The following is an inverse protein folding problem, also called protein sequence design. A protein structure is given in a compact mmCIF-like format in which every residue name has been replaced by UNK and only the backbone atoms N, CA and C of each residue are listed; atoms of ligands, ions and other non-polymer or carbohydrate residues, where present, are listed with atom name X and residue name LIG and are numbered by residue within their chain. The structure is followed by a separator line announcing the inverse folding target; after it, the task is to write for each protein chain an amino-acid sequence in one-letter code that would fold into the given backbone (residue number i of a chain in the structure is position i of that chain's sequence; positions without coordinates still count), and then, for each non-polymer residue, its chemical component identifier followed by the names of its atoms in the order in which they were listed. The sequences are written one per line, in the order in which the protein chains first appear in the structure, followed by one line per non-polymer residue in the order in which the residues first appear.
data_IF_970122388792
#
_entry.id   IF_970122388792
#
_cell.length_a   1.000
_cell.length_b   1.000
_cell.length_c   1.000
_cell.angle_alpha   90.00
_cell.angle_beta   90.00
_cell.angle_gamma   90.00
#
_symmetry.space_group_name_H-M   'P 1'
#
loop_
_entity.id
_entity.type
_entity.pdbx_description
1 polymer ?
#
# COMPACT_ATOMS: atom_id res chain seq x y z
N UNK A 1 -15.17 34.86 -20.83
CA UNK A 1 -14.76 34.39 -20.15
C UNK A 1 -14.30 32.95 -20.91
N UNK A 2 -13.26 32.47 -21.68
CA UNK A 2 -12.96 31.31 -22.38
C UNK A 2 -12.67 30.33 -21.78
N UNK A 3 -13.05 28.87 -21.89
CA UNK A 3 -13.09 27.85 -21.01
C UNK A 3 -11.82 27.22 -21.21
N UNK A 4 -10.38 26.61 -19.95
CA UNK A 4 -9.40 26.03 -20.09
C UNK A 4 -9.77 25.08 -19.94
N UNK A 5 -9.05 23.72 -21.00
CA UNK A 5 -9.41 22.53 -20.97
C UNK A 5 -7.62 21.33 -21.00
N UNK A 6 -7.40 20.95 -20.07
CA UNK A 6 -6.43 19.86 -20.40
C UNK A 6 -6.84 19.01 -20.33
N UNK A 7 -6.15 17.82 -21.70
CA UNK A 7 -6.30 16.10 -21.35
C UNK A 7 -5.13 15.72 -22.05
N UNK A 8 -4.85 14.51 -20.92
CA UNK A 8 -3.50 13.75 -20.94
C UNK A 8 -4.35 12.11 -20.68
N UNK A 9 -3.43 11.40 -21.69
CA UNK A 9 -4.06 10.16 -21.94
C UNK A 9 -2.65 9.10 -21.57
N UNK A 10 -2.63 8.58 -20.04
CA UNK A 10 -1.90 7.75 -19.26
C UNK A 10 -1.57 6.34 -19.72
N UNK A 11 -2.82 5.97 -20.35
CA UNK A 11 -3.14 4.50 -20.43
C UNK A 11 -1.88 4.07 -21.58
N UNK A 12 -1.91 4.49 -22.92
CA UNK A 12 -0.59 4.09 -23.57
C UNK A 12 0.87 4.17 -23.07
N UNK A 13 1.15 5.10 -21.50
CA UNK A 13 2.61 5.61 -21.25
C UNK A 13 2.78 4.12 -20.52
N UNK A 14 1.92 3.47 -19.64
CA UNK A 14 1.87 2.63 -18.84
C UNK A 14 1.98 1.37 -19.42
N UNK A 15 1.73 0.92 -20.88
CA UNK A 15 1.91 -0.12 -21.40
C UNK A 15 3.31 -0.76 -22.03
N UNK A 16 4.37 0.48 -21.47
CA UNK A 16 5.53 0.75 -22.50
C UNK A 16 6.46 -0.02 -21.36
N UNK A 17 6.28 -0.03 -20.37
CA UNK A 17 7.12 -0.05 -19.00
C UNK A 17 7.50 -1.97 -18.99
N UNK A 18 7.52 -2.99 -19.71
CA UNK A 18 8.08 -4.60 -19.66
C UNK A 18 9.20 -4.54 -19.70
N UNK A 19 10.33 -4.63 -18.33
CA UNK A 19 11.85 -4.69 -18.31
C UNK A 19 12.26 -5.37 -17.14
N UNK A 20 12.47 -6.68 -17.56
CA UNK A 20 12.93 -7.68 -16.36
C UNK A 20 14.44 -6.76 -15.46
N UNK A 21 13.72 -6.45 -14.76
CA UNK A 21 14.63 -5.92 -13.72
C UNK A 21 15.45 -6.91 -12.17
N UNK A 22 16.16 -7.12 -11.62
CA UNK A 22 17.10 -7.07 -10.35
C UNK A 22 16.23 -7.57 -9.62
N UNK A 23 14.86 -6.58 -8.94
CA UNK A 23 13.90 -6.45 -8.59
C UNK A 23 13.27 -7.92 -8.23
N UNK A 24 12.49 -8.26 -9.66
CA UNK A 24 11.91 -9.47 -9.57
C UNK A 24 12.51 -10.08 -9.74
N UNK A 25 14.10 -10.81 -9.99
CA UNK A 25 14.92 -12.00 -9.41
C UNK A 25 14.94 -11.57 -7.82
N UNK A 26 14.96 -10.44 -6.99
CA UNK A 26 15.30 -10.96 -5.59
C UNK A 26 14.06 -11.57 -5.12
N UNK A 27 12.84 -10.71 -5.53
CA UNK A 27 11.48 -11.41 -5.06
C UNK A 27 11.08 -12.80 -5.35
N UNK A 28 11.43 -13.28 -6.87
CA UNK A 28 11.49 -14.69 -6.93
C UNK A 28 12.40 -15.62 -6.11
N UNK A 29 14.02 -15.19 -5.93
CA UNK A 29 14.55 -16.04 -4.87
C UNK A 29 14.17 -16.17 -3.52
N UNK A 30 13.50 -14.70 -2.88
CA UNK A 30 12.35 -15.06 -1.78
C UNK A 30 11.77 -15.41 -1.21
N UNK A 31 10.74 -15.70 -2.53
CA UNK A 31 9.47 -16.59 -2.42
C UNK A 31 9.81 -18.05 -2.81
N UNK A 32 10.62 -18.39 -3.54
CA UNK A 32 11.01 -20.10 -4.03
C UNK A 32 11.71 -20.73 -2.83
N UNK A 33 13.30 -19.48 -2.59
CA UNK A 33 14.06 -20.48 -1.54
C UNK A 33 13.09 -20.00 -0.31
N UNK A 34 11.98 -19.88 -0.16
CA UNK A 34 11.30 -20.23 1.16
C UNK A 34 11.63 -19.04 2.11
N UNK A 35 11.49 -18.01 1.84
CA UNK A 35 12.43 -16.45 2.66
C UNK A 35 11.06 -16.12 3.46
N UNK A 36 9.76 -15.98 2.40
CA UNK A 36 8.76 -14.84 2.53
C UNK A 36 7.59 -16.37 3.35
N UNK A 37 8.54 -17.65 3.44
CA UNK A 37 7.11 -19.12 3.93
C UNK A 37 7.98 -18.61 5.67
N UNK A 38 8.56 -18.80 5.39
CA UNK A 38 9.66 -18.81 6.80
C UNK A 38 9.35 -17.61 7.47
N UNK A 39 9.26 -16.45 7.29
CA UNK A 39 8.86 -14.80 7.75
C UNK A 39 7.32 -15.09 7.72
N UNK A 40 6.79 -15.28 7.01
CA UNK A 40 5.39 -15.57 7.36
C UNK A 40 4.78 -16.64 8.61
N UNK A 41 5.64 -17.63 8.76
CA UNK A 41 5.03 -18.60 9.54
C UNK A 41 5.73 -18.00 10.88
N UNK A 42 6.64 -17.15 11.32
CA UNK A 42 7.26 -16.51 11.94
C UNK A 42 6.63 -15.40 12.59
N UNK A 43 5.79 -14.60 11.80
CA UNK A 43 5.04 -13.70 11.99
C UNK A 43 3.17 -14.19 12.50
N UNK A 44 3.29 -15.30 12.08
CA UNK A 44 1.85 -15.84 12.80
C UNK A 44 2.36 -16.07 13.88
N UNK A 45 3.67 -16.75 14.61
CA UNK A 45 3.69 -17.43 15.66
C UNK A 45 3.51 -16.34 16.61
N UNK A 46 4.18 -15.08 17.02
CA UNK A 46 3.94 -13.91 17.62
C UNK A 46 2.76 -13.63 18.08
N UNK A 47 2.59 -13.45 19.50
CA UNK A 47 1.14 -13.30 19.70
C UNK A 47 0.57 -11.75 19.29
N UNK A 48 -0.58 -12.05 19.09
CA UNK A 48 -0.98 -10.13 18.75
C UNK A 48 -1.88 -10.04 19.77
N UNK A 49 -2.16 -9.10 20.18
CA UNK A 49 -3.25 -8.24 20.93
C UNK A 49 -4.17 -6.86 19.80
N UNK A 50 -5.52 -7.01 20.69
CA UNK A 50 -6.12 -5.78 19.99
C UNK A 50 -5.63 -4.86 20.80
N UNK A 51 -5.46 -3.81 19.58
CA UNK A 51 -4.80 -2.44 19.61
C UNK A 51 -6.55 -1.53 20.17
N UNK A 52 -6.53 -1.14 21.27
CA UNK A 52 -7.79 -0.45 22.03
C UNK A 52 -8.90 1.16 20.97
N UNK A 53 -7.62 1.71 20.15
CA UNK A 53 -7.70 2.42 19.76
C UNK A 53 -8.29 2.66 18.12
N UNK A 54 -7.45 1.22 17.51
CA UNK A 54 -7.69 0.52 16.64
C UNK A 54 -9.00 0.09 16.58
N UNK A 55 -9.74 -0.63 17.20
CA UNK A 55 -10.95 -1.33 17.54
C UNK A 55 -11.74 -0.19 17.55
N UNK A 56 -11.72 0.71 17.90
CA UNK A 56 -12.80 1.90 18.56
C UNK A 56 -12.69 2.60 16.67
N UNK A 57 -11.74 2.57 16.46
CA UNK A 57 -12.00 3.24 14.91
C UNK A 57 -12.43 2.37 13.89
N UNK A 58 -12.24 1.00 14.01
CA UNK A 58 -12.91 -0.22 12.90
C UNK A 58 -14.30 0.23 13.76
N UNK A 59 -14.75 0.06 14.89
CA UNK A 59 -16.38 -0.36 15.42
C UNK A 59 -17.15 0.85 14.57
N UNK A 60 -16.41 2.91 14.70
CA UNK A 60 -16.77 3.50 14.23
C UNK A 60 -17.26 3.45 12.62
N UNK A 61 -16.09 3.26 12.14
CA UNK A 61 -15.99 3.14 10.43
C UNK A 61 -17.09 1.75 10.05
N UNK A 62 -16.87 1.10 10.56
CA UNK A 62 -18.36 -0.02 10.56
C UNK A 62 -19.87 0.54 10.77
N UNK A 63 -19.96 1.59 11.10
CA UNK A 63 -21.33 1.84 11.59
C UNK A 63 -21.50 3.28 10.40
N UNK A 64 -20.86 4.20 9.75
CA UNK A 64 -20.52 4.84 9.05
C UNK A 64 -20.84 4.76 7.39
N UNK A 65 -19.71 3.11 7.44
CA UNK A 65 -20.14 2.49 6.20
C UNK A 65 -21.51 1.75 6.02
N UNK A 66 -21.90 0.97 7.32
CA UNK A 66 -23.43 0.86 7.43
C UNK A 66 -24.41 2.06 7.22
N UNK A 67 -24.07 3.15 7.40
CA UNK A 67 -25.13 4.21 6.91
C UNK A 67 -25.19 4.70 5.56
N UNK A 68 -23.91 4.75 5.30
CA UNK A 68 -23.39 5.11 3.76
C UNK A 68 -24.21 4.52 2.53
N UNK A 69 -24.00 3.01 3.08
CA UNK A 69 -24.25 1.64 2.54
C UNK A 69 -25.98 1.94 2.47
N UNK A 70 -26.32 1.90 3.66
CA UNK A 70 -28.29 2.23 3.55
C UNK A 70 -28.49 3.20 2.79
N UNK A 71 -28.12 4.74 2.79
CA UNK A 71 -28.08 5.66 1.87
C UNK A 71 -28.39 5.30 0.04
N UNK A 72 -27.34 4.85 -0.08
CA UNK A 72 -27.28 4.22 -1.53
C UNK A 72 -27.23 3.19 -1.64
N UNK A 73 -28.44 2.08 -0.98
CA UNK A 73 -28.82 0.90 -1.46
C UNK A 73 -27.78 -0.61 -1.58
N UNK A 74 -26.67 0.15 -1.08
CA UNK A 74 -24.99 -0.48 -1.32
C UNK A 74 -25.46 -2.14 -0.11
N UNK A 75 -24.85 -2.41 -0.07
CA UNK A 75 -24.03 -3.59 1.38
C UNK A 75 -22.68 -3.37 1.54
N UNK A 76 -22.81 -3.68 3.01
CA UNK A 76 -21.76 -3.21 3.86
C UNK A 76 -21.41 -5.21 4.86
N UNK A 77 -19.95 -4.81 4.87
CA UNK A 77 -19.12 -6.33 5.32
C UNK A 77 -18.53 -5.88 6.42
N UNK A 78 -18.67 -6.13 7.48
CA UNK A 78 -17.39 -5.83 8.51
C UNK A 78 -16.90 -7.06 9.01
N UNK A 79 -15.39 -7.17 9.11
CA UNK A 79 -14.84 -8.97 9.53
C UNK A 79 -13.53 -8.15 10.24
N UNK A 80 -13.75 -8.66 11.39
CA UNK A 80 -12.39 -9.29 11.92
C UNK A 80 -12.30 -10.14 12.52
N UNK A 81 -11.21 -10.53 11.62
CA UNK A 81 -10.86 -12.18 11.27
C UNK A 81 -9.93 -12.57 12.02
N UNK A 82 -9.60 -13.24 12.94
CA UNK A 82 -8.35 -13.44 14.24
C UNK A 82 -7.87 -14.99 14.32
N UNK A 83 -8.15 -15.26 12.57
CA UNK A 83 -7.47 -16.43 12.27
C UNK A 83 -6.14 -15.94 11.33
N UNK A 84 -6.27 -14.92 10.86
CA UNK A 84 -5.75 -13.99 9.86
C UNK A 84 -5.13 -12.94 10.19
N UNK A 85 -5.63 -12.24 11.15
CA UNK A 85 -5.11 -11.63 11.49
C UNK A 85 -5.52 -10.12 11.27
N UNK A 86 -6.75 -9.77 10.91
CA UNK A 86 -7.03 -8.92 9.88
C UNK A 86 -8.45 -8.17 10.34
N UNK A 87 -8.74 -7.16 10.01
CA UNK A 87 -10.08 -6.38 10.24
C UNK A 87 -10.13 -5.77 8.72
N UNK A 88 -11.42 -5.48 8.45
CA UNK A 88 -11.68 -5.17 7.61
C UNK A 88 -13.13 -4.90 6.76
N UNK A 89 -13.69 -3.78 6.16
CA UNK A 89 -14.96 -3.32 6.02
C UNK A 89 -15.27 -3.55 4.24
N UNK A 90 -15.65 -3.88 3.76
CA UNK A 90 -16.12 -4.20 2.20
C UNK A 90 -17.30 -3.16 2.45
N UNK A 91 -17.60 -2.15 1.38
CA UNK A 91 -18.61 -1.23 1.04
C UNK A 91 -18.65 -2.07 -0.32
N UNK A 92 -20.06 -1.97 -0.84
CA UNK A 92 -20.31 -2.35 -2.32
C UNK A 92 -21.67 -1.42 -2.35
N UNK A 93 -21.36 -0.67 -3.36
CA UNK A 93 -22.44 0.58 -3.65
C UNK A 93 -22.20 0.39 -5.54
N UNK A 94 -23.48 0.88 -5.65
CA UNK A 94 -24.09 1.00 -7.29
C UNK A 94 -22.92 2.18 -8.09
N UNK A 95 -22.93 3.14 -7.33
CA UNK A 95 -21.98 4.23 -7.32
C UNK A 95 -21.51 5.33 -5.77
N UNK A 96 -20.97 5.77 -5.65
CA UNK A 96 -20.32 7.12 -4.54
C UNK A 96 -20.36 8.01 -5.13
N UNK A 97 -20.53 8.85 -4.45
CA UNK A 97 -20.41 10.56 -4.66
C UNK A 97 -20.55 11.01 -3.18
N UNK A 98 -19.32 12.35 -3.12
CA UNK A 98 -19.01 13.05 -2.21
C UNK A 98 -19.10 14.83 -2.19
N UNK A 99 -20.14 14.80 -2.48
CA UNK A 99 -20.48 16.34 -2.87
C UNK A 99 -20.80 17.22 -1.98
N UNK A 100 -21.51 17.17 -0.94
CA UNK A 100 -21.61 17.91 0.90
C UNK A 100 -20.34 17.92 1.69
N UNK A 101 -20.45 18.71 2.60
CA UNK A 101 -19.59 19.04 3.72
C UNK A 101 -19.07 17.74 4.43
N UNK A 102 -20.52 17.14 4.78
CA UNK A 102 -20.77 15.91 5.73
C UNK A 102 -20.26 14.71 4.70
N UNK A 103 -20.56 14.60 3.32
CA UNK A 103 -19.92 13.31 2.54
C UNK A 103 -18.52 13.68 2.56
N UNK A 104 -17.68 14.65 2.46
CA UNK A 104 -16.53 14.91 2.09
C UNK A 104 -15.56 14.65 3.81
N UNK A 105 -16.07 15.14 4.97
CA UNK A 105 -15.92 14.85 5.95
C UNK A 105 -15.83 13.08 5.91
N UNK A 106 -16.98 12.30 5.85
CA UNK A 106 -17.00 11.38 6.20
C UNK A 106 -15.65 10.17 5.18
N UNK A 107 -15.40 10.79 4.33
CA UNK A 107 -14.35 11.05 3.33
C UNK A 107 -12.41 10.81 4.28
N UNK A 108 -13.32 11.87 4.97
CA UNK A 108 -11.83 11.90 5.64
C UNK A 108 -11.68 11.41 6.71
N UNK A 109 -12.47 11.10 7.52
CA UNK A 109 -12.78 9.74 8.38
C UNK A 109 -12.18 9.07 8.42
N UNK A 110 -12.92 8.38 7.41
CA UNK A 110 -12.16 7.07 6.25
C UNK A 110 -10.52 7.50 6.37
N UNK A 111 -9.82 8.08 5.70
CA UNK A 111 -8.65 8.30 5.43
C UNK A 111 -7.97 8.46 7.41
N UNK A 112 -8.32 8.99 8.03
CA UNK A 112 -7.71 8.97 8.76
C UNK A 112 -7.81 8.14 9.75
N UNK A 113 -9.04 7.13 9.93
CA UNK A 113 -9.36 6.18 11.26
C UNK A 113 -9.10 5.08 10.77
N UNK A 114 -8.34 4.76 9.02
CA UNK A 114 -8.19 3.28 8.79
C UNK A 114 -6.64 3.53 8.51
N UNK A 115 -5.95 2.28 8.04
CA UNK A 115 -4.94 2.16 7.96
C UNK A 115 -4.87 2.02 5.94
N UNK A 116 -5.75 1.41 5.18
CA UNK A 116 -5.74 1.36 4.15
C UNK A 116 -7.10 1.96 3.54
N UNK A 117 -7.06 2.29 2.61
CA UNK A 117 -8.84 2.34 1.90
C UNK A 117 -8.24 2.02 0.41
N UNK A 118 -9.27 1.07 -0.49
CA UNK A 118 -9.13 0.90 -2.22
C UNK A 118 -10.46 1.16 -2.61
N UNK A 119 -10.91 1.55 -3.82
CA UNK A 119 -11.70 2.05 -4.48
C UNK A 119 -11.60 1.45 -6.09
N UNK A 120 -12.05 -0.06 -5.95
CA UNK A 120 -12.63 -0.55 -7.57
C UNK A 120 -13.59 -0.54 -7.79
N UNK A 121 -13.91 -1.21 -8.78
CA UNK A 121 -15.03 -1.12 -9.62
C UNK A 121 -15.08 -3.20 -9.57
N UNK A 122 -15.92 -3.66 -9.38
CA UNK A 122 -16.37 -5.12 -9.40
C UNK A 122 -16.75 -5.41 -11.01
N UNK A 123 -16.57 -6.56 -11.30
CA UNK A 123 -16.86 -7.21 -12.40
C UNK A 123 -18.44 -6.66 -13.07
N UNK A 124 -19.68 -6.51 -12.27
CA UNK A 124 -20.84 -6.27 -12.09
C UNK A 124 -21.05 -4.90 -12.44
N UNK A 125 -19.94 -3.90 -12.08
CA UNK A 125 -19.84 -2.34 -12.63
C UNK A 125 -20.09 -1.96 -11.07
N UNK A 126 -20.38 -2.37 -9.50
CA UNK A 126 -20.55 -1.79 -8.61
C UNK A 126 -19.05 -1.36 -8.30
N UNK A 127 -19.15 0.11 -7.73
CA UNK A 127 -18.23 0.36 -6.78
C UNK A 127 -17.68 -0.66 -5.01
N UNK A 128 -16.92 -1.26 -5.39
CA UNK A 128 -16.23 -1.51 -3.91
C UNK A 128 -15.08 -0.65 -3.62
N UNK A 129 -15.69 -0.11 -2.03
CA UNK A 129 -14.82 0.29 -1.20
C UNK A 129 -14.26 -0.40 -0.04
N UNK A 130 -13.09 -0.78 -0.12
CA UNK A 130 -12.79 -1.30 0.73
C UNK A 130 -11.41 -0.75 1.58
N UNK A 131 -11.94 -0.94 3.24
CA UNK A 131 -11.24 -0.21 4.17
C UNK A 131 -10.34 -1.22 4.88
N UNK A 132 -9.27 -1.26 5.22
CA UNK A 132 -8.31 -2.03 6.28
C UNK A 132 -7.98 -1.45 7.33
N UNK A 133 -7.68 -2.12 8.91
CA UNK A 133 -7.72 -1.10 9.89
C UNK A 133 -6.70 -2.68 10.75
N UNK A 134 -5.67 -2.28 10.99
CA UNK A 134 -4.33 -2.44 11.89
C UNK A 134 -5.14 -2.82 13.53
N UNK A 135 -6.33 -3.54 13.19
CA UNK A 135 -6.44 -4.06 14.67
C UNK A 135 -6.46 -5.11 15.44
N UNK A 136 -5.00 -5.43 15.13
CA UNK A 136 -4.02 -6.53 15.98
C UNK A 136 -2.70 -5.90 15.87
N UNK A 137 -1.71 -5.74 17.28
CA UNK A 137 -0.62 -5.52 17.04
C UNK A 137 0.61 -6.73 17.54
N UNK A 138 1.48 -7.04 16.77
CA UNK A 138 2.15 -8.64 17.14
C UNK A 138 3.15 -7.62 18.34
N UNK A 139 3.50 -8.35 19.62
CA UNK A 139 4.16 -7.76 20.50
C UNK A 139 5.82 -8.63 20.13
N UNK A 140 6.01 -8.19 19.02
CA UNK A 140 7.63 -8.67 18.42
C UNK A 140 8.46 -7.64 18.18
N UNK A 141 9.71 -7.40 18.40
CA UNK A 141 10.71 -7.02 17.18
C UNK A 141 10.85 -7.62 16.36
N UNK A 142 9.96 -6.96 14.79
CA UNK A 142 9.82 -7.62 13.81
C UNK A 142 11.55 -7.70 12.93
N UNK A 143 12.05 -6.33 13.39
CA UNK A 143 13.33 -6.47 12.44
C UNK A 143 14.19 -7.36 12.71
N UNK A 144 14.66 -7.64 14.00
CA UNK A 144 15.63 -9.12 14.63
C UNK A 144 15.07 -10.44 13.72
N UNK A 145 13.46 -10.60 13.67
CA UNK A 145 13.16 -11.93 13.18
C UNK A 145 13.48 -11.61 12.04
N UNK A 146 13.46 -10.82 11.38
CA UNK A 146 13.57 -10.05 9.65
C UNK A 146 15.26 -10.61 9.60
N UNK A 147 15.68 -9.98 10.28
CA UNK A 147 17.18 -10.31 10.21
C UNK A 147 17.60 -11.22 10.43
N UNK A 148 16.93 -12.30 11.56
CA UNK A 148 17.35 -13.67 11.83
C UNK A 148 17.43 -14.79 10.80
N UNK A 149 16.01 -14.35 9.86
CA UNK A 149 15.43 -15.11 8.64
C UNK A 149 16.47 -15.29 7.85
N UNK A 150 16.80 -13.77 7.31
CA UNK A 150 17.98 -13.35 6.27
C UNK A 150 19.14 -13.78 6.42
N UNK A 151 19.55 -14.00 7.92
CA UNK A 151 21.30 -14.41 7.92
C UNK A 151 21.23 -15.77 7.89
N UNK A 152 19.74 -16.45 7.50
CA UNK A 152 20.13 -18.29 7.14
C UNK A 152 20.03 -18.32 5.59
N UNK A 153 20.01 -16.88 5.12
CA UNK A 153 19.94 -17.10 3.42
C UNK A 153 20.51 -16.18 2.73
N UNK A 154 22.29 -16.51 2.79
CA UNK A 154 23.14 -15.80 2.30
C UNK A 154 23.60 -15.53 0.63
N UNK A 155 22.38 -16.47 -0.19
CA UNK A 155 22.31 -16.31 -1.27
C UNK A 155 21.17 -14.70 -1.73
N UNK A 156 20.50 -14.82 -0.57
CA UNK A 156 19.56 -13.40 -0.53
C UNK A 156 20.31 -12.21 0.16
N UNK A 157 21.18 -12.30 0.99
CA UNK A 157 21.49 -11.45 1.92
C UNK A 157 23.08 -10.72 0.73
N UNK A 158 23.27 -11.88 -0.19
CA UNK A 158 24.53 -11.02 -1.32
C UNK A 158 24.06 -10.54 -2.35
N UNK A 159 22.84 -10.62 -2.73
CA UNK A 159 21.26 -9.62 -3.88
C UNK A 159 21.39 -8.86 -3.33
N UNK A 160 20.56 -8.71 -2.52
CA UNK A 160 20.07 -7.20 -1.31
C UNK A 160 21.10 -6.57 -1.25
N UNK A 161 22.60 -6.78 -1.05
CA UNK A 161 23.61 -5.86 -0.87
C UNK A 161 24.12 -5.34 -1.94
N UNK A 162 24.19 -6.65 -3.43
CA UNK A 162 24.18 -6.49 -4.41
C UNK A 162 23.57 -5.37 -5.25
N UNK A 163 22.01 -5.33 -4.99
CA UNK A 163 21.26 -4.20 -5.20
C UNK A 163 21.76 -2.97 -4.81
N UNK A 164 21.86 -2.31 -2.89
CA UNK A 164 22.18 -1.91 -2.36
C UNK A 164 23.14 -0.80 -2.87
N UNK A 165 24.08 -1.77 -3.27
CA UNK A 165 25.60 -1.42 -4.11
C UNK A 165 25.59 -1.01 -5.58
N UNK A 166 24.39 -1.62 -6.53
CA UNK A 166 23.73 -1.40 -7.50
C UNK A 166 22.81 0.40 -7.66
N UNK A 167 22.26 -0.10 -6.40
CA UNK A 167 21.58 0.96 -6.45
C UNK A 167 21.71 2.42 -5.17
N UNK A 168 22.80 2.82 -4.95
CA UNK A 168 23.10 3.60 -3.98
C UNK A 168 21.82 4.41 -3.58
N UNK A 169 21.98 4.69 -2.24
CA UNK A 169 20.73 5.70 -1.72
C UNK A 169 21.53 7.03 -2.04
N UNK A 170 21.48 8.16 -3.13
CA UNK A 170 22.02 9.70 -2.87
C UNK A 170 21.85 10.36 -1.93
N UNK A 171 22.83 10.54 -1.21
CA UNK A 171 22.90 11.09 -0.10
C UNK A 171 21.69 11.69 1.11
N UNK A 172 22.10 11.24 2.30
CA UNK A 172 20.99 12.26 3.92
C UNK A 172 21.08 13.22 3.60
N UNK A 173 20.84 14.03 2.64
CA UNK A 173 20.21 15.37 2.43
C UNK A 173 18.68 15.63 2.78
N UNK A 174 18.47 16.28 3.87
CA UNK A 174 17.23 16.39 4.27
C UNK A 174 16.27 17.56 3.80
N UNK A 175 16.86 18.15 2.52
CA UNK A 175 15.59 18.85 1.98
C UNK A 175 15.27 18.66 1.07
N UNK A 176 15.01 17.67 0.09
CA UNK A 176 14.20 17.61 -0.71
C UNK A 176 12.79 16.90 -0.65
N UNK A 177 13.48 15.64 0.15
CA UNK A 177 12.41 14.42 0.78
C UNK A 177 11.23 15.05 1.41
N UNK A 178 11.58 15.62 2.43
CA UNK A 178 10.85 16.15 3.69
C UNK A 178 9.88 17.66 2.82
N UNK A 179 10.05 18.10 1.80
CA UNK A 179 9.31 18.97 0.84
C UNK A 179 8.25 18.48 -0.03
N UNK A 180 7.77 17.01 -0.21
CA UNK A 180 6.99 17.10 -1.22
C UNK A 180 5.91 17.16 -0.56
N UNK A 181 4.61 18.23 -1.29
CA UNK A 181 3.42 18.62 -0.39
C UNK A 181 2.54 16.69 -0.96
N UNK A 182 1.29 16.72 0.29
CA UNK A 182 0.43 15.89 -0.25
C UNK A 182 0.11 15.25 -1.48
N UNK A 183 -0.43 16.35 -2.49
CA UNK A 183 -0.64 15.74 -4.00
C UNK A 183 0.97 15.07 -4.52
N UNK A 184 2.28 15.60 -4.18
CA UNK A 184 3.28 15.08 -5.05
C UNK A 184 3.52 13.55 -4.49
N UNK A 185 3.28 13.46 -2.81
CA UNK A 185 3.44 12.02 -2.18
C UNK A 185 2.06 11.00 -3.02
N UNK A 186 1.01 11.09 -3.24
CA UNK A 186 0.11 10.41 -3.88
C UNK A 186 0.31 10.53 -4.93
N UNK A 187 0.80 11.45 -6.25
CA UNK A 187 1.57 11.01 -7.24
C UNK A 187 2.48 10.06 -7.49
N UNK A 188 3.11 10.24 -6.17
CA UNK A 188 4.60 8.85 -6.23
C UNK A 188 4.22 8.02 -6.05
N UNK A 189 3.53 7.63 -4.87
CA UNK A 189 2.54 6.37 -4.45
C UNK A 189 1.98 5.53 -5.18
N UNK A 190 1.13 6.08 -6.51
CA UNK A 190 0.17 6.03 -7.45
C UNK A 190 1.34 5.81 -8.10
N UNK A 191 2.46 6.72 -8.82
CA UNK A 191 3.23 5.96 -9.63
C UNK A 191 3.81 4.35 -9.73
N UNK A 192 4.61 4.02 -8.05
CA UNK A 192 4.98 3.10 -7.52
C UNK A 192 4.13 2.17 -7.64
N UNK A 193 2.91 2.19 -7.54
CA UNK A 193 1.77 1.05 -7.15
C UNK A 193 1.52 0.67 -8.52
N UNK A 194 1.65 1.23 -9.67
CA UNK A 194 1.14 1.24 -10.91
C UNK A 194 2.87 0.72 -11.82
N UNK A 195 3.79 0.84 -11.57
CA UNK A 195 4.80 0.41 -11.82
C UNK A 195 4.99 -0.91 -11.38
N UNK A 196 4.81 -1.23 -10.54
CA UNK A 196 4.71 -2.29 -9.77
C UNK A 196 3.82 -3.63 -10.16
N UNK A 197 3.25 -2.94 -10.27
CA UNK A 197 1.24 -4.23 -10.71
C UNK A 197 1.65 -4.71 -12.14
N UNK A 198 2.50 -3.37 -13.36
CA UNK A 198 2.69 -3.29 -14.29
C UNK A 198 3.59 -4.66 -14.81
N UNK A 199 4.93 -4.24 -13.66
CA UNK A 199 5.94 -5.12 -14.19
C UNK A 199 6.09 -6.55 -13.48
N UNK A 200 4.60 -7.00 -12.56
CA UNK A 200 4.45 -8.46 -11.58
C UNK A 200 3.18 -8.97 -11.83
N UNK A 201 2.18 -7.97 -13.14
CA UNK A 201 1.07 -8.74 -13.35
C UNK A 201 0.41 -8.68 -12.17
N UNK A 202 0.55 -8.78 -11.03
CA UNK A 202 -0.07 -8.17 -9.58
C UNK A 202 -1.19 -7.10 -10.06
N UNK A 203 -2.40 -7.28 -9.14
CA UNK A 203 -3.22 -6.55 -9.28
C UNK A 203 -2.92 -5.50 -8.66
N UNK A 204 -3.46 -4.25 -9.02
CA UNK A 204 -3.09 -2.46 -8.18
C UNK A 204 -3.63 -2.83 -6.84
N UNK A 205 -4.34 -3.52 -6.56
CA UNK A 205 -4.73 -3.78 -4.87
C UNK A 205 -4.01 -4.29 -4.07
N UNK A 206 -3.08 -5.77 -4.88
CA UNK A 206 -2.42 -6.20 -4.72
C UNK A 206 -0.85 -5.63 -3.77
N UNK A 207 -0.29 -5.25 -4.79
CA UNK A 207 0.51 -4.24 -4.52
C UNK A 207 0.02 -2.99 -3.47
N UNK A 208 -0.62 -2.26 -4.14
CA UNK A 208 -0.91 -0.86 -3.11
C UNK A 208 -1.42 -1.88 -1.57
N UNK A 209 -1.61 -2.57 -1.31
CA UNK A 209 -1.83 -3.38 0.00
C UNK A 209 -0.38 -3.89 0.77
N UNK A 210 0.85 -4.13 -0.38
CA UNK A 210 1.81 -4.42 0.06
C UNK A 210 2.67 -3.40 0.48
N UNK A 211 2.58 -2.83 -0.77
CA UNK A 211 3.34 -0.98 -0.40
C UNK A 211 2.65 -0.42 1.27
N UNK A 212 1.35 -0.34 1.51
CA UNK A 212 0.89 0.00 2.59
C UNK A 212 0.97 -0.45 4.24
N UNK A 213 1.43 -1.65 3.69
CA UNK A 213 1.91 -2.61 4.58
C UNK A 213 3.27 -2.70 5.06
N UNK A 214 4.22 -2.05 4.00
CA UNK A 214 5.48 -1.60 4.51
C UNK A 214 5.91 -0.27 4.52
N UNK A 215 4.70 0.79 4.36
CA UNK A 215 5.00 2.04 4.82
C UNK A 215 4.71 2.05 5.89
N UNK A 216 3.84 1.50 6.42
CA UNK A 216 3.47 1.23 8.39
C UNK A 216 4.46 1.86 9.53
N UNK A 217 5.89 1.61 8.82
CA UNK A 217 6.73 1.20 9.95
C UNK A 217 8.06 2.64 9.23
N UNK A 218 8.21 2.91 8.13
CA UNK A 218 8.72 3.88 7.52
C UNK A 218 8.45 4.61 6.33
N UNK A 219 7.25 5.21 6.83
CA UNK A 219 6.75 6.01 5.81
C UNK A 219 7.78 7.00 5.19
N UNK A 220 8.74 7.87 5.61
CA UNK A 220 9.39 9.29 5.20
C UNK A 220 10.39 8.04 4.47
N UNK A 221 11.00 7.05 4.98
CA UNK A 221 12.28 6.40 3.88
C UNK A 221 12.10 5.86 2.58
N UNK A 222 10.23 5.22 2.68
CA UNK A 222 10.24 4.71 1.76
C UNK A 222 9.67 5.66 0.77
N UNK A 223 8.97 6.60 0.68
CA UNK A 223 8.63 7.89 0.07
C UNK A 223 9.69 8.16 -0.92
N UNK A 224 11.15 8.36 -0.08
CA UNK A 224 11.80 8.21 -0.38
C UNK A 224 12.77 7.72 -1.30
N UNK A 225 12.78 6.12 -1.09
CA UNK A 225 13.33 4.80 -2.12
C UNK A 225 12.25 5.21 -3.05
N UNK A 226 10.77 5.48 -3.23
CA UNK A 226 10.30 5.26 -4.33
C UNK A 226 10.65 6.87 -4.85
N UNK A 227 10.86 8.31 -4.59
CA UNK A 227 11.66 8.90 -5.22
C UNK A 227 12.92 8.70 -6.13
N UNK A 228 13.47 8.22 -5.20
CA UNK A 228 14.72 7.15 -5.82
C UNK A 228 14.38 6.52 -6.90
N UNK A 229 13.98 5.91 -6.58
CA UNK A 229 13.71 4.77 -8.19
C UNK A 229 12.66 5.52 -9.21
N UNK A 230 12.01 6.48 -9.28
CA UNK A 230 11.42 7.52 -10.22
C UNK A 230 12.47 8.08 -10.76
N UNK A 231 13.40 8.57 -10.38
CA UNK A 231 14.18 10.02 -10.66
C UNK A 231 14.99 8.51 -11.75
N UNK A 232 15.58 7.15 -11.56
CA UNK A 232 16.50 6.24 -11.97
C UNK A 232 15.63 5.79 -13.40
N UNK A 233 14.30 5.82 -12.79
CA UNK A 233 13.50 5.20 -14.28
C UNK A 233 13.67 6.15 -15.16
N UNK A 234 12.92 7.39 -15.01
CA UNK A 234 12.55 9.00 -15.80
C UNK A 234 14.25 9.01 -16.58
N UNK A 235 15.51 8.70 -16.04
CA UNK A 235 16.91 9.25 -16.24
C UNK A 235 17.33 9.89 -16.41
N UNK A 236 16.90 10.98 -14.94
CA UNK A 236 17.22 11.94 -14.48
C UNK A 236 18.84 11.76 -13.51
N UNK A 237 19.60 11.51 -13.99
CA UNK A 237 21.25 11.70 -13.50
C UNK A 237 21.46 12.91 -13.48
N UNK A 238 21.92 14.28 -12.44
CA UNK A 238 22.73 15.15 -12.59
C UNK A 238 24.05 14.61 -11.62
#
# INVERSE_FOLDING_TARGET
MENIIYERNYEEEHRRHDGNDTASTIFEIATDGGFIAAYADAMQAIPKIVVPADKENYEYLLQRSDELAQRWSGKVRGVVNYEKWEATIDLLLPFAEFCDRDDLNLLKEFADRSHSITFQTNDDGRLRIHIFIFYFEEIADKGEIFESILRSRPDLTALLEQYKEENPIPFESDDEYDNLDDSEQVELLTWFVETWAAATGESKESVASAVLYEMRHDYKNMIRKILDLKHKLEGDTE
#
